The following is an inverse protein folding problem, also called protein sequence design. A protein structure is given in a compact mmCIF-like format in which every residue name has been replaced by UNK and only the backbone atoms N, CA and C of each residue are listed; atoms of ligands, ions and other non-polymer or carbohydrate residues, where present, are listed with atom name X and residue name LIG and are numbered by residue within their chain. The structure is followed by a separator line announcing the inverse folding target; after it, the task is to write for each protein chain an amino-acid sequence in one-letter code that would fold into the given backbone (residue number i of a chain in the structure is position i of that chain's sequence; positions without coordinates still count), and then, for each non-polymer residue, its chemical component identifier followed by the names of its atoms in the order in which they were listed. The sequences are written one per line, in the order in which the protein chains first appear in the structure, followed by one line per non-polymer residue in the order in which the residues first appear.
data_IF_841736267005
#
_entry.id   IF_841736267005
#
_cell.length_a   1.000
_cell.length_b   1.000
_cell.length_c   1.000
_cell.angle_alpha   90.00
_cell.angle_beta   90.00
_cell.angle_gamma   90.00
#
_symmetry.space_group_name_H-M   'P 1'
#
loop_
_entity.id
_entity.type
_entity.pdbx_description
1 polymer ?
#
# COMPACT_ATOMS: atom_id res chain seq x y z
N UNK A 1 -3.84 -3.86 -34.06
CA UNK A 1 -3.07 -4.19 -32.72
C UNK A 1 -3.08 -2.78 -31.78
N UNK A 2 -3.99 -2.49 -30.58
CA UNK A 2 -2.96 -1.08 -30.20
C UNK A 2 -2.00 -1.23 -29.45
N UNK A 3 -1.36 -0.42 -29.55
CA UNK A 3 0.79 -0.50 -29.13
C UNK A 3 0.44 0.11 -27.87
N UNK A 4 -0.96 -0.11 -26.93
CA UNK A 4 -1.40 0.78 -25.98
C UNK A 4 -1.65 -0.15 -24.52
N UNK A 5 -1.86 -1.56 -25.04
CA UNK A 5 -1.65 -2.27 -23.47
C UNK A 5 -0.64 -2.02 -22.77
N UNK A 6 -0.71 -1.11 -21.27
CA UNK A 6 0.06 -0.57 -20.33
C UNK A 6 -0.06 -2.06 -19.63
N UNK A 7 1.52 -2.86 -19.78
CA UNK A 7 1.89 -4.18 -19.07
C UNK A 7 1.46 -3.61 -17.51
N UNK A 8 0.66 -4.53 -16.34
CA UNK A 8 0.94 -4.04 -15.18
C UNK A 8 2.22 -4.66 -14.74
N UNK A 9 2.52 -4.55 -13.49
CA UNK A 9 3.91 -5.05 -12.72
C UNK A 9 3.59 -6.45 -12.31
N UNK A 10 4.20 -7.29 -12.91
CA UNK A 10 4.19 -9.06 -13.08
C UNK A 10 4.73 -9.40 -11.31
N UNK A 11 4.26 -10.49 -10.69
CA UNK A 11 5.13 -11.27 -9.81
C UNK A 11 6.17 -11.44 -10.51
N UNK A 12 7.47 -11.43 -8.92
CA UNK A 12 8.43 -11.51 -9.61
C UNK A 12 9.75 -11.11 -10.23
N UNK A 13 9.18 -9.70 -10.83
CA UNK A 13 9.67 -8.69 -11.71
C UNK A 13 9.95 -7.61 -10.82
N UNK A 14 10.95 -7.01 -11.27
CA UNK A 14 11.47 -5.52 -10.47
C UNK A 14 10.11 -4.58 -10.65
N UNK A 15 9.68 -4.01 -9.67
CA UNK A 15 8.69 -3.17 -9.55
C UNK A 15 8.63 -1.90 -10.46
N UNK A 16 8.07 -1.35 -11.60
CA UNK A 16 7.90 -0.16 -12.09
C UNK A 16 8.68 0.98 -11.33
N UNK A 17 10.01 2.07 -11.84
CA UNK A 17 10.77 3.01 -10.86
C UNK A 17 9.80 3.96 -11.12
N UNK A 18 9.73 5.19 -10.27
CA UNK A 18 8.97 6.56 -10.29
C UNK A 18 9.80 7.00 -9.35
N UNK A 19 9.51 8.72 -9.45
CA UNK A 19 9.81 9.31 -8.70
C UNK A 19 8.18 10.32 -8.57
N UNK A 20 7.90 10.93 -7.41
CA UNK A 20 7.01 11.34 -6.96
C UNK A 20 7.09 12.38 -5.79
N UNK A 21 6.41 13.46 -5.54
CA UNK A 21 5.84 14.23 -4.43
C UNK A 21 5.36 13.57 -3.26
N UNK A 22 5.14 13.56 -2.29
CA UNK A 22 4.37 12.93 -1.06
C UNK A 22 4.63 14.21 0.33
N UNK A 23 3.94 14.05 0.89
CA UNK A 23 3.27 14.57 2.14
C UNK A 23 4.56 15.09 3.03
N UNK A 24 5.88 13.99 2.85
CA UNK A 24 6.64 14.51 3.50
C UNK A 24 8.10 14.84 2.50
N UNK A 25 8.24 15.09 1.41
CA UNK A 25 9.25 15.39 0.12
C UNK A 25 8.64 14.50 -1.10
N UNK A 26 9.90 14.79 -1.89
CA UNK A 26 10.24 14.13 -2.70
C UNK A 26 10.57 12.25 -2.27
N UNK A 27 9.71 11.62 -3.07
CA UNK A 27 10.68 10.32 -3.13
C UNK A 27 11.35 9.34 -4.27
N UNK A 28 11.84 8.84 -4.33
CA UNK A 28 12.39 7.64 -5.40
C UNK A 28 11.91 6.91 -5.13
N UNK A 29 11.50 5.67 -5.73
CA UNK A 29 10.89 4.65 -5.77
C UNK A 29 11.27 3.33 -6.75
N UNK A 30 12.24 2.26 -6.71
CA UNK A 30 12.24 1.59 -5.29
C UNK A 30 13.30 2.21 -4.60
N UNK A 31 14.15 3.55 -5.27
CA UNK A 31 15.58 3.51 -5.25
C UNK A 31 15.56 3.72 -3.07
N UNK A 32 15.08 4.59 -2.61
CA UNK A 32 14.82 4.97 -1.71
C UNK A 32 13.91 3.62 -0.33
N UNK A 33 14.02 2.42 -1.06
CA UNK A 33 13.16 1.99 0.17
C UNK A 33 14.30 0.44 0.20
N UNK A 34 15.97 0.54 -0.19
CA UNK A 34 16.56 -0.49 -0.73
C UNK A 34 16.82 -1.06 0.46
N UNK A 35 16.50 -2.61 0.55
CA UNK A 35 17.07 -3.24 2.04
C UNK A 35 16.05 -3.14 2.79
N UNK A 36 15.15 -2.72 2.66
CA UNK A 36 13.35 -2.57 3.52
C UNK A 36 12.30 -3.42 2.44
N UNK A 37 11.37 -4.13 2.98
CA UNK A 37 10.25 -4.28 2.69
C UNK A 37 9.27 -3.05 2.16
N UNK A 38 8.37 -3.01 1.54
CA UNK A 38 7.39 -1.99 1.18
C UNK A 38 5.97 -2.02 0.79
N UNK A 39 5.05 -2.04 1.47
CA UNK A 39 3.86 -1.79 0.89
C UNK A 39 3.27 -0.59 0.96
N UNK A 40 3.01 -0.63 -0.96
CA UNK A 40 2.76 0.79 -1.53
C UNK A 40 0.74 0.28 -1.73
N UNK A 41 0.37 1.04 -1.33
CA UNK A 41 -1.26 1.26 -1.13
C UNK A 41 -1.94 2.75 -2.15
N UNK A 42 -2.74 2.14 -2.68
CA UNK A 42 -3.79 3.59 -3.14
C UNK A 42 -4.94 3.23 -2.65
N UNK A 43 -5.53 4.62 -2.69
CA UNK A 43 -7.36 4.81 -1.82
C UNK A 43 -7.59 5.75 -2.69
N UNK A 44 -9.26 5.44 -2.75
CA UNK A 44 -9.43 6.54 -3.79
C UNK A 44 -9.89 8.09 -3.90
N UNK A 45 -10.63 8.22 -2.46
CA UNK A 45 -10.34 10.19 -2.30
C UNK A 45 -9.70 10.31 -0.79
N UNK A 46 -9.53 11.41 -0.48
CA UNK A 46 -8.95 11.88 0.77
C UNK A 46 -10.34 12.30 1.32
N UNK A 47 -11.18 12.49 2.68
CA UNK A 47 -12.08 12.88 3.03
C UNK A 47 -13.29 11.70 3.11
N UNK A 48 -13.05 10.61 2.24
CA UNK A 48 -13.99 9.91 2.61
C UNK A 48 -14.15 8.85 3.78
N UNK A 49 -15.25 8.20 4.08
CA UNK A 49 -15.42 7.58 5.11
C UNK A 49 -14.81 6.14 5.45
N UNK A 50 -14.61 5.48 4.41
CA UNK A 50 -13.83 4.05 3.88
C UNK A 50 -12.00 4.12 3.87
N UNK A 51 -11.77 5.60 3.15
CA UNK A 51 -10.35 5.76 3.28
C UNK A 51 -9.87 6.48 4.50
N UNK A 52 -10.90 7.34 5.11
CA UNK A 52 -10.26 7.50 6.62
C UNK A 52 -10.47 6.68 7.61
N UNK A 53 -10.83 5.91 7.27
CA UNK A 53 -10.90 4.18 8.00
C UNK A 53 -9.76 3.73 8.21
N UNK A 54 -9.31 3.21 6.67
CA UNK A 54 -8.21 3.04 6.46
C UNK A 54 -7.06 3.22 6.88
N UNK A 55 -6.45 4.88 6.26
CA UNK A 55 -5.47 5.16 6.89
C UNK A 55 -5.30 5.67 8.28
N UNK A 56 -6.20 5.17 8.99
CA UNK A 56 -6.40 5.85 10.42
C UNK A 56 -5.82 4.53 10.91
N UNK A 57 -6.52 3.30 10.68
CA UNK A 57 -6.15 2.18 11.03
C UNK A 57 -4.28 1.64 10.29
N UNK A 58 -3.72 1.80 9.22
CA UNK A 58 -2.67 1.83 8.66
C UNK A 58 -1.84 2.84 9.76
N UNK A 59 -2.19 4.30 9.80
CA UNK A 59 -1.62 5.04 11.04
C UNK A 59 -0.91 4.29 12.39
N UNK A 60 -2.09 3.74 13.34
CA UNK A 60 -2.19 3.00 14.18
C UNK A 60 -1.25 2.07 14.68
N UNK A 61 -0.84 1.02 12.87
CA UNK A 61 -0.56 -0.08 13.27
C UNK A 61 1.32 -0.02 12.41
N UNK A 62 1.44 1.29 12.16
CA UNK A 62 2.82 1.62 11.58
C UNK A 62 4.05 1.08 12.23
N UNK A 63 3.71 0.80 13.53
CA UNK A 63 4.66 0.36 14.56
C UNK A 63 5.08 -0.96 14.09
N UNK A 64 3.70 -1.81 14.09
CA UNK A 64 3.93 -3.13 13.87
C UNK A 64 5.04 -3.59 12.37
N UNK A 65 4.39 -2.58 11.20
CA UNK A 65 5.12 -3.00 10.04
C UNK A 65 6.49 -2.46 10.07
N UNK A 66 6.81 -1.25 10.49
CA UNK A 66 8.30 -0.94 10.92
C UNK A 66 8.94 -2.25 11.97
N UNK A 67 8.65 -2.84 12.46
CA UNK A 67 8.84 -3.99 13.13
C UNK A 67 9.27 -4.97 12.52
N UNK A 68 8.25 -5.27 11.37
CA UNK A 68 8.95 -6.30 10.30
C UNK A 68 9.62 -5.68 9.34
N UNK A 69 10.43 -4.63 9.31
CA UNK A 69 11.45 -3.62 8.40
C UNK A 69 10.19 -3.96 7.14
N UNK A 70 9.15 -3.36 7.43
CA UNK A 70 8.53 -2.48 5.91
C UNK A 70 7.95 -1.17 6.48
N UNK A 71 7.88 -0.12 5.01
CA UNK A 71 7.46 0.69 5.02
C UNK A 71 6.46 0.87 4.20
N UNK A 72 5.43 1.80 4.87
CA UNK A 72 4.36 2.02 4.21
C UNK A 72 4.22 3.28 3.26
N UNK A 73 4.07 2.86 1.82
CA UNK A 73 3.51 4.25 1.48
C UNK A 73 1.99 4.40 0.35
N UNK A 74 1.18 4.99 1.04
CA UNK A 74 0.07 5.97 1.04
C UNK A 74 0.04 6.09 -1.04
N UNK A 75 -0.96 6.25 -1.28
CA UNK A 75 -1.28 7.08 -2.94
C UNK A 75 -3.02 7.55 -2.96
N UNK A 76 -3.36 8.81 -3.46
CA UNK A 76 -4.11 8.74 -4.29
C UNK A 76 -3.96 10.06 -5.25
N UNK A 77 -5.00 10.40 -5.81
CA UNK A 77 -4.91 11.52 -7.30
C UNK A 77 -5.01 13.05 -6.73
N UNK A 78 -5.16 13.13 -5.31
CA UNK A 78 -5.36 13.96 -4.55
C UNK A 78 -4.25 14.77 -4.46
N UNK A 79 -4.57 16.07 -3.98
CA UNK A 79 -3.33 16.98 -3.78
C UNK A 79 -2.74 16.94 -2.77
N UNK A 80 -1.28 17.16 -2.84
CA UNK A 80 -0.54 17.01 -1.01
C UNK A 80 -1.42 17.84 -0.14
N UNK A 81 -2.02 19.31 -0.83
CA UNK A 81 -2.35 20.02 0.21
C UNK A 81 -3.57 19.39 1.20
N UNK A 82 -4.71 18.48 0.22
CA UNK A 82 -5.57 17.82 0.67
C UNK A 82 -5.00 17.00 1.50
N UNK A 83 -4.21 16.03 0.96
CA UNK A 83 -3.61 14.84 2.08
C UNK A 83 -2.93 15.32 3.61
N UNK A 84 -2.24 16.35 3.44
CA UNK A 84 -2.16 17.41 4.95
C UNK A 84 -3.32 17.63 5.96
N UNK A 85 -4.30 18.19 4.81
CA UNK A 85 -5.26 18.77 5.39
C UNK A 85 -6.24 17.65 5.84
N UNK A 86 -5.84 16.48 5.27
CA UNK A 86 -7.24 15.34 5.94
C UNK A 86 -6.43 14.39 6.90
N UNK A 87 -4.81 14.08 7.04
CA UNK A 87 -4.43 13.93 7.90
C UNK A 87 -4.10 14.38 9.59
N UNK A 88 -3.76 15.70 9.24
CA UNK A 88 -4.51 16.36 10.22
C UNK A 88 -5.67 16.35 11.04
N UNK A 89 -7.08 16.32 10.23
CA UNK A 89 -8.60 15.99 10.58
C UNK A 89 -8.33 14.77 11.26
N UNK A 90 -7.88 13.76 10.55
CA UNK A 90 -7.85 12.05 11.02
C UNK A 90 -7.13 12.27 12.36
N UNK A 91 -6.51 13.06 12.87
CA UNK A 91 -5.76 12.80 14.14
C UNK A 91 -6.19 13.70 15.10
N UNK A 92 -6.87 14.85 14.76
CA UNK A 92 -7.52 16.20 15.56
C UNK A 92 -9.07 15.81 15.86
N UNK A 93 -9.93 14.93 15.15
CA UNK A 93 -10.97 14.96 15.03
C UNK A 93 -11.99 13.23 14.79
N UNK A 94 -11.35 13.11 14.32
CA UNK A 94 -11.72 11.15 13.94
C UNK A 94 -11.06 10.77 15.25
N UNK A 95 -12.43 9.15 15.27
CA UNK A 95 -12.55 8.36 15.80
C UNK A 95 -13.03 7.52 15.64
N UNK A 96 -12.28 6.06 14.99
CA UNK A 96 -12.83 4.58 14.64
C UNK A 96 -12.23 3.46 15.35
N UNK A 97 -13.14 2.87 15.78
CA UNK A 97 -13.43 1.42 17.18
C UNK A 97 -12.17 1.95 17.94
N UNK A 98 -12.03 2.97 18.62
CA UNK A 98 -11.03 2.93 19.62
C UNK A 98 -10.10 3.89 19.83
N UNK A 99 -9.50 4.14 18.38
CA UNK A 99 -8.65 4.51 17.82
C UNK A 99 -8.74 5.59 17.75
N UNK A 100 -7.90 7.26 18.20
CA UNK A 100 -8.00 8.43 18.49
C UNK A 100 -6.79 9.05 18.59
N UNK A 101 -6.31 10.26 17.99
CA UNK A 101 -5.07 10.87 18.17
C UNK A 101 -4.01 10.27 17.23
N UNK A 102 -4.57 9.86 15.98
CA UNK A 102 -3.38 8.89 15.13
C UNK A 102 -3.12 9.78 14.17
N UNK A 103 -1.28 9.99 14.59
CA UNK A 103 -0.52 10.23 14.11
C UNK A 103 0.08 9.70 12.91
N UNK A 104 -0.74 9.90 11.39
CA UNK A 104 0.01 9.18 10.66
C UNK A 104 1.23 9.21 9.68
N UNK A 105 2.00 8.34 10.07
CA UNK A 105 4.28 8.74 10.28
C UNK A 105 4.06 8.11 8.67
N UNK A 106 3.61 7.50 7.67
CA UNK A 106 4.16 7.50 6.35
C UNK A 106 3.32 8.26 5.17
N UNK A 107 4.59 8.35 4.34
CA UNK A 107 4.11 9.15 3.16
C UNK A 107 3.03 8.94 2.19
N UNK A 108 2.35 10.01 1.75
CA UNK A 108 1.14 9.82 0.85
C UNK A 108 1.57 10.68 -0.79
N UNK A 109 1.68 9.97 -1.82
CA UNK A 109 1.91 10.41 -2.75
C UNK A 109 0.73 11.46 -3.21
N UNK A 110 0.96 12.68 -3.51
CA UNK A 110 -0.13 13.30 -4.39
C UNK A 110 0.39 13.11 -6.20
N UNK A 111 -0.54 12.02 -5.86
CA UNK A 111 -0.80 11.39 -7.85
C UNK A 111 -2.06 12.12 -8.87
N UNK A 112 -2.04 14.01 -8.49
CA UNK A 112 -3.07 14.22 -9.22
C UNK A 112 -2.93 14.37 -10.78
N UNK A 113 -1.74 13.94 -11.11
CA UNK A 113 -1.61 13.59 -12.81
C UNK A 113 -2.00 12.00 -13.01
N UNK A 114 -2.37 11.08 -12.31
CA UNK A 114 -2.72 9.67 -12.09
C UNK A 114 -1.61 9.08 -12.97
N UNK A 115 -0.24 9.40 -13.19
CA UNK A 115 1.18 8.71 -13.64
C UNK A 115 1.43 7.48 -12.84
N UNK A 116 1.80 7.71 -11.48
CA UNK A 116 1.61 6.50 -10.55
C UNK A 116 0.76 5.44 -10.77
N UNK A 117 -0.34 5.94 -10.29
CA UNK A 117 -1.99 5.31 -10.19
C UNK A 117 -2.08 4.31 -11.42
N UNK A 118 -1.75 4.97 -12.90
CA UNK A 118 -2.07 4.26 -13.98
C UNK A 118 -0.73 3.18 -14.40
N UNK A 119 1.04 4.11 -13.93
CA UNK A 119 1.89 2.80 -14.34
C UNK A 119 1.59 1.52 -13.38
N UNK A 120 0.94 1.96 -12.02
CA UNK A 120 0.41 0.45 -11.22
C UNK A 120 -0.62 -0.03 -11.43
N UNK A 121 -1.16 0.84 -12.62
CA UNK A 121 -2.92 -0.12 -12.86
C UNK A 121 -3.82 -0.11 -11.54
N UNK A 122 -3.94 1.14 -11.07
CA UNK A 122 -4.80 1.46 -9.71
C UNK A 122 -5.94 2.08 -10.52
N UNK A 123 -5.90 2.81 -11.64
CA UNK A 123 -6.70 3.63 -12.38
C UNK A 123 -7.44 2.28 -12.95
N UNK A 124 -8.65 1.58 -12.79
CA UNK A 124 -9.33 0.66 -13.05
C UNK A 124 -11.21 1.11 -13.88
N UNK A 125 -11.08 1.26 -15.43
CA UNK A 125 -12.44 2.29 -15.80
C UNK A 125 -13.72 1.67 -15.64
N UNK A 126 -13.46 0.33 -14.93
CA UNK A 126 -15.35 -0.28 -15.21
C UNK A 126 -15.51 -0.31 -12.98
N UNK A 127 -14.64 0.97 -12.54
CA UNK A 127 -14.91 1.22 -11.13
C UNK A 127 -15.25 2.66 -10.98
N UNK A 128 -14.06 3.21 -11.65
CA UNK A 128 -13.62 5.00 -12.02
C UNK A 128 -12.53 5.13 -12.90
N UNK A 129 -12.38 6.17 -13.79
CA UNK A 129 -11.55 7.00 -14.65
C UNK A 129 -10.85 7.43 -13.97
N UNK A 130 -11.19 8.19 -12.70
CA UNK A 130 -10.51 9.52 -12.01
C UNK A 130 -10.04 9.17 -10.57
N UNK A 131 -10.02 7.77 -10.27
CA UNK A 131 -9.38 7.68 -8.47
C UNK A 131 -9.18 6.47 -8.65
N UNK A 132 -8.34 6.32 -8.14
CA UNK A 132 -7.48 4.86 -7.99
C UNK A 132 -8.41 3.92 -6.96
N UNK A 133 -8.19 2.43 -7.36
CA UNK A 133 -8.92 1.59 -6.35
C UNK A 133 -7.80 1.50 -5.29
N UNK A 134 -8.58 0.24 -4.36
CA UNK A 134 -7.87 0.22 -3.17
C UNK A 134 -6.59 -1.03 -3.46
N UNK A 135 -5.62 -0.49 -4.24
CA UNK A 135 -4.68 -1.49 -4.37
C UNK A 135 -3.62 -1.96 -3.48
N UNK A 136 -2.74 -2.87 -2.84
CA UNK A 136 -1.72 -3.29 -2.14
C UNK A 136 -1.26 -4.19 -2.96
N UNK A 137 0.73 -3.63 -3.30
CA UNK A 137 1.54 -3.96 -3.51
C UNK A 137 2.56 -4.09 -2.59
N UNK A 138 2.98 -5.55 -2.60
CA UNK A 138 4.52 -5.87 -1.59
C UNK A 138 5.69 -6.27 -2.29
N UNK A 139 6.61 -5.05 -1.98
CA UNK A 139 7.45 -5.13 -2.84
C UNK A 139 8.84 -5.61 -1.66
N UNK A 140 9.68 -6.32 -2.07
CA UNK A 140 10.47 -6.59 -1.41
C UNK A 140 11.84 -6.23 -1.51
N UNK A 141 13.10 -6.01 -0.44
CA UNK A 141 13.98 -5.83 -0.34
C UNK A 141 14.82 -5.24 -1.50
N UNK A 142 15.27 -5.98 -2.61
CA UNK A 142 15.36 -5.65 -3.74
C UNK A 142 14.84 -5.00 -4.63
N UNK A 143 13.32 -4.50 -4.51
CA UNK A 143 12.52 -4.10 -5.66
C UNK A 143 11.52 -4.94 -6.15
N UNK A 144 11.59 -6.13 -5.80
CA UNK A 144 10.30 -7.03 -6.48
C UNK A 144 9.64 -6.84 -6.40
N UNK A 145 8.20 -7.06 -7.11
CA UNK A 145 7.40 -6.97 -6.60
C UNK A 145 6.18 -8.68 -6.19
N UNK A 146 5.93 -8.83 -5.45
CA UNK A 146 6.05 -10.36 -4.18
C UNK A 146 4.68 -10.65 -4.38
N UNK A 147 3.40 -9.53 -4.23
CA UNK A 147 2.30 -10.26 -4.03
C UNK A 147 1.74 -8.48 -4.76
N UNK A 148 0.46 -8.80 -5.11
CA UNK A 148 -0.65 -7.53 -5.37
C UNK A 148 -2.28 -7.94 -4.70
N UNK A 149 -3.15 -6.79 -4.35
CA UNK A 149 -4.53 -7.44 -4.13
C UNK A 149 -4.89 -5.97 -4.41
N UNK A 150 -6.10 -6.21 -5.13
CA UNK A 150 -6.90 -5.40 -5.44
C UNK A 150 -8.33 -5.34 -4.76
N UNK A 151 -9.22 -4.14 -4.70
CA UNK A 151 -10.55 -4.24 -4.08
C UNK A 151 -10.83 -2.84 -4.74
N UNK A 152 -12.36 -3.11 -4.95
CA UNK A 152 -13.16 -2.40 -5.68
C UNK A 152 -13.34 -1.29 -4.42
N UNK A 153 -14.11 0.17 -5.14
CA UNK A 153 -13.94 1.12 -4.12
C UNK A 153 -14.69 1.12 -2.83
N UNK A 154 -15.77 0.22 -3.01
CA UNK A 154 -16.50 0.07 -1.75
C UNK A 154 -16.36 -1.08 -0.85
N UNK A 155 -15.21 -1.64 -0.76
CA UNK A 155 -14.70 -3.03 0.11
C UNK A 155 -13.45 -2.37 0.53
N UNK A 156 -13.30 -1.96 2.09
CA UNK A 156 -11.89 -1.65 2.82
C UNK A 156 -11.31 -3.12 2.63
N UNK A 157 -10.03 -2.59 3.42
CA UNK A 157 -9.37 -3.64 3.08
C UNK A 157 -9.29 -4.46 5.09
N UNK A 158 -8.39 -5.86 4.31
CA UNK A 158 -8.47 -6.65 5.88
C UNK A 158 -6.82 -6.42 6.36
N UNK A 159 -6.27 -5.74 7.20
CA UNK A 159 -5.04 -5.24 7.91
C UNK A 159 -4.36 -6.56 8.13
N UNK A 160 -5.51 -7.29 9.17
CA UNK A 160 -4.51 -8.60 9.39
C UNK A 160 -4.20 -9.40 7.66
N UNK A 161 -4.98 -10.17 7.24
CA UNK A 161 -4.27 -10.16 6.36
C UNK A 161 -3.26 -9.68 5.00
N UNK A 162 -3.34 -8.34 5.23
CA UNK A 162 -2.37 -6.94 4.65
C UNK A 162 -0.94 -8.10 5.49
N UNK A 163 -0.86 -7.98 7.18
CA UNK A 163 -0.09 -8.57 7.42
C UNK A 163 0.36 -9.67 7.85
N UNK A 164 -0.55 -10.74 7.10
CA UNK A 164 -0.30 -12.65 7.13
C UNK A 164 0.41 -12.06 5.48
N UNK A 165 0.45 -11.89 4.58
CA UNK A 165 0.98 -11.68 3.83
C UNK A 165 2.36 -11.09 3.59
N UNK A 166 3.18 -10.42 4.10
CA UNK A 166 3.67 -9.67 4.92
C UNK A 166 4.87 -10.76 5.24
N UNK A 167 4.02 -11.30 6.24
CA UNK A 167 5.09 -12.60 7.55
C UNK A 167 5.57 -13.41 6.67
N UNK A 168 4.15 -13.74 5.68
CA UNK A 168 4.35 -15.65 4.60
C UNK A 168 5.32 -15.00 3.84
N UNK A 169 5.41 -14.28 3.15
CA UNK A 169 6.17 -13.81 2.27
C UNK A 169 7.85 -14.27 3.02
N UNK A 170 7.97 -13.14 4.30
CA UNK A 170 9.38 -13.11 4.83
C UNK A 170 9.39 -14.37 5.22
N UNK A 171 8.78 -14.83 5.85
CA UNK A 171 9.30 -16.51 5.93
C UNK A 171 9.75 -17.62 5.29
N UNK A 172 8.95 -17.26 4.02
CA UNK A 172 9.34 -18.15 2.41
C UNK A 172 10.97 -17.45 2.26
N UNK A 173 11.35 -16.13 2.40
CA UNK A 173 12.64 -15.72 1.95
C UNK A 173 13.70 -16.23 3.20
N UNK A 174 13.02 -16.08 4.63
CA UNK A 174 13.96 -16.69 5.30
C UNK A 174 14.37 -18.02 5.54
N UNK A 175 13.26 -18.94 5.09
CA UNK A 175 13.52 -20.31 5.51
C UNK A 175 13.20 -21.12 4.74
N UNK A 176 12.59 -20.83 3.32
CA UNK A 176 13.06 -21.85 2.46
C UNK A 176 11.24 -22.73 2.15
N UNK A 177 10.64 -22.06 3.06
CA UNK A 177 9.10 -22.84 3.67
C UNK A 177 8.00 -22.80 2.37
N UNK A 178 6.79 -23.45 2.28
CA UNK A 178 5.83 -22.27 1.53
C UNK A 178 4.41 -22.52 3.11
N UNK A 179 3.77 -21.77 2.67
CA UNK A 179 2.50 -21.38 3.24
C UNK A 179 1.62 -22.31 3.22
N UNK A 180 0.54 -23.02 3.66
CA UNK A 180 -0.28 -23.97 3.49
C UNK A 180 -1.87 -23.05 3.32
N UNK A 181 -2.80 -23.66 2.90
CA UNK A 181 -3.59 -22.74 2.86
C UNK A 181 -4.46 -21.96 4.53
N UNK A 182 -4.77 -21.20 4.39
CA UNK A 182 -5.28 -20.70 6.02
C UNK A 182 -4.15 -20.71 6.88
N UNK A 183 -3.21 -20.78 6.31
CA UNK A 183 -2.16 -20.08 7.20
C UNK A 183 -2.18 -19.01 7.85
N UNK A 184 -1.98 -18.96 9.14
CA UNK A 184 -1.52 -17.55 9.87
C UNK A 184 -0.32 -17.72 10.78
N UNK A 185 0.32 -16.63 11.02
CA UNK A 185 1.81 -16.84 11.35
C UNK A 185 1.63 -17.00 13.19
N UNK A 186 2.24 -18.08 13.13
CA UNK A 186 2.30 -19.53 14.33
C UNK A 186 1.89 -20.75 14.12
N UNK A 187 1.72 -20.76 12.55
CA UNK A 187 1.12 -22.52 12.79
C UNK A 187 1.97 -22.75 11.77
N UNK A 188 1.88 -24.12 11.65
CA UNK A 188 2.78 -24.88 10.94
C UNK A 188 3.06 -24.85 9.31
N UNK A 189 4.16 -24.82 8.76
CA UNK A 189 4.66 -24.63 7.41
C UNK A 189 4.80 -25.96 6.75
N UNK A 190 5.03 -25.96 5.56
CA UNK A 190 5.05 -26.79 4.61
C UNK A 190 6.57 -27.27 3.91
N UNK A 191 7.51 -27.66 4.29
CA UNK A 191 8.70 -27.71 4.40
C UNK A 191 9.21 -28.41 2.90
N UNK A 192 9.49 -27.82 1.62
CA UNK A 192 9.40 -28.85 0.50
C UNK A 192 10.46 -29.66 0.35
#
# INVERSE_FOLDING_TARGET
MDKNEQQLPRLGEPVPAFEAMTTQGKVSFPADYKGKWVILFSHPADFTPICTSEVLTFGARTAEFKALNCELIGLSVDSRNSHIAWLRTIREKIEYKGMKDIKVEFPIIDDVSMKVANLYGMIQPGESQTAAVRAVFFVDPKGVLRAMIYYPLALGRNFDEIKRVLVGLQAIDAFGVAMPADWRPGDEVIVP
#
